data_IF_019387790709
#
_entry.id   IF_019387790709
#
_cell.length_a   1.000
_cell.length_b   1.000
_cell.length_c   1.000
_cell.angle_alpha   90.00
_cell.angle_beta   90.00
_cell.angle_gamma   90.00
#
_symmetry.space_group_name_H-M   'P 1'
#
loop_
_entity.id
_entity.type
_entity.pdbx_description
1 polymer ?
#
# COMPACT_ATOMS: atom_id res chain seq x y z
N UNK A 1 11.70 -4.46 28.06
CA UNK A 1 12.48 -4.36 26.93
C UNK A 1 13.79 -3.59 27.72
N UNK A 2 15.02 -4.45 27.10
CA UNK A 2 16.39 -3.60 27.07
C UNK A 2 16.43 -2.72 27.02
N UNK A 3 17.16 -1.74 27.47
CA UNK A 3 17.42 0.00 27.76
C UNK A 3 17.70 0.14 26.31
N UNK A 4 18.85 -0.33 25.60
CA UNK A 4 18.88 0.06 24.19
C UNK A 4 18.02 0.21 23.40
N UNK A 5 16.99 -0.83 23.43
CA UNK A 5 16.29 -1.40 22.06
C UNK A 5 14.87 -0.41 22.32
N UNK A 6 14.71 -0.08 24.26
CA UNK A 6 13.96 0.86 24.26
C UNK A 6 13.94 1.99 23.61
N UNK A 7 14.85 2.84 23.85
CA UNK A 7 15.67 4.13 23.31
C UNK A 7 15.63 4.34 21.93
N UNK A 8 15.90 2.91 21.30
CA UNK A 8 16.01 2.76 19.63
C UNK A 8 14.13 3.35 19.20
N UNK A 9 13.35 2.15 20.00
CA UNK A 9 12.19 2.50 19.71
C UNK A 9 11.27 3.60 19.79
N UNK A 10 12.37 3.97 20.58
CA UNK A 10 10.95 5.68 21.00
C UNK A 10 11.81 6.72 20.14
N UNK A 11 12.68 6.67 19.92
CA UNK A 11 13.55 8.06 19.18
C UNK A 11 13.48 7.13 17.73
N UNK A 12 13.39 6.38 17.06
CA UNK A 12 13.36 5.84 15.61
C UNK A 12 12.18 5.62 14.68
N UNK A 13 11.21 4.95 16.02
CA UNK A 13 9.89 3.94 15.26
C UNK A 13 8.85 4.93 15.68
N UNK A 14 8.55 5.62 17.67
CA UNK A 14 7.25 5.89 17.96
C UNK A 14 7.84 7.63 17.59
N UNK A 15 8.96 7.57 17.77
CA UNK A 15 9.46 9.08 17.65
C UNK A 15 8.63 10.18 18.89
N UNK A 16 8.50 9.68 20.18
CA UNK A 16 8.07 9.55 20.94
C UNK A 16 8.31 8.48 22.52
N UNK A 17 8.50 8.85 23.80
CA UNK A 17 7.99 7.32 24.86
C UNK A 17 6.76 6.56 24.55
N UNK A 18 7.46 5.07 25.20
CA UNK A 18 6.37 4.36 24.92
C UNK A 18 5.11 4.96 26.14
N UNK A 19 5.31 5.58 27.39
CA UNK A 19 4.49 6.04 27.99
C UNK A 19 3.46 6.73 27.88
N UNK A 20 4.30 8.12 26.80
CA UNK A 20 3.51 9.04 26.24
C UNK A 20 2.37 8.31 24.89
N UNK A 21 2.80 7.08 24.24
CA UNK A 21 2.09 6.20 23.34
C UNK A 21 1.08 5.28 24.50
N UNK A 22 1.29 5.02 25.31
CA UNK A 22 0.42 4.27 26.50
C UNK A 22 -0.57 5.36 26.48
N UNK A 23 -0.76 6.47 26.72
CA UNK A 23 -1.43 7.42 27.18
C UNK A 23 -2.46 7.85 26.24
N UNK A 24 -1.94 8.31 25.08
CA UNK A 24 -2.57 8.30 23.84
C UNK A 24 -3.71 7.04 23.76
N UNK A 25 -3.30 5.60 23.97
CA UNK A 25 -3.70 4.60 23.81
C UNK A 25 -5.06 4.46 24.72
N UNK A 26 -4.75 4.94 26.01
CA UNK A 26 -5.99 4.82 27.32
C UNK A 26 -6.65 6.13 26.66
N UNK A 27 -6.20 7.44 26.56
CA UNK A 27 -7.63 8.23 25.33
C UNK A 27 -8.26 7.84 24.93
N UNK A 28 -8.06 7.50 23.79
CA UNK A 28 -8.40 6.49 22.57
C UNK A 28 -9.17 5.05 23.05
N UNK A 29 -9.08 4.56 23.78
CA UNK A 29 -9.73 3.38 24.30
C UNK A 29 -10.73 3.17 25.19
N UNK A 30 -10.73 4.43 26.16
CA UNK A 30 -11.46 4.99 27.47
C UNK A 30 -12.83 5.49 26.77
N UNK A 31 -12.58 6.06 25.41
CA UNK A 31 -13.81 6.64 25.02
C UNK A 31 -14.41 5.45 23.93
N UNK A 32 -14.22 4.34 24.02
CA UNK A 32 -14.44 3.43 22.65
C UNK A 32 -14.84 2.22 23.08
N UNK A 33 -13.72 1.16 24.12
CA UNK A 33 -13.68 -0.05 24.69
C UNK A 33 -12.76 0.16 25.62
N UNK A 34 -12.95 0.35 27.13
CA UNK A 34 -12.45 0.60 28.38
C UNK A 34 -11.55 -0.76 28.48
N UNK A 35 -12.28 -1.31 28.35
CA UNK A 35 -12.38 -3.21 28.45
C UNK A 35 -10.64 -3.33 27.55
N UNK A 36 -10.17 -3.02 27.03
CA UNK A 36 -9.13 -2.89 26.87
C UNK A 36 -7.87 -2.20 27.25
N UNK A 37 -7.90 -1.32 28.10
CA UNK A 37 -7.50 -0.62 28.89
C UNK A 37 -7.06 -1.66 30.26
N UNK A 38 -8.44 -2.47 30.91
CA UNK A 38 -8.37 -3.12 31.82
C UNK A 38 -7.72 -4.01 31.33
N UNK A 39 -7.95 -4.99 30.33
CA UNK A 39 -7.30 -6.18 30.18
C UNK A 39 -5.60 -5.97 30.08
N UNK A 40 -5.97 -4.75 29.82
CA UNK A 40 -3.77 -3.89 29.92
C UNK A 40 -2.89 -3.90 30.54
N UNK A 41 -3.97 -3.05 31.56
CA UNK A 41 -3.39 -3.37 33.09
C UNK A 41 -3.20 -4.64 33.66
N UNK A 42 -3.53 -5.49 33.52
CA UNK A 42 -3.66 -6.42 34.36
C UNK A 42 -2.51 -7.47 33.65
N UNK A 43 -2.44 -7.05 32.47
CA UNK A 43 -1.44 -8.33 31.31
C UNK A 43 -0.33 -7.41 30.66
N UNK A 44 0.80 -7.48 30.75
CA UNK A 44 1.70 -6.52 30.65
C UNK A 44 2.21 -7.20 29.19
N UNK A 45 1.89 -8.04 28.47
CA UNK A 45 1.88 -8.17 26.75
C UNK A 45 0.70 -7.20 25.80
N UNK A 46 -0.45 -7.69 27.02
CA UNK A 46 -1.53 -6.59 26.25
C UNK A 46 -1.27 -5.33 26.59
N UNK A 47 -0.91 -4.54 27.02
CA UNK A 47 -0.04 -3.60 27.02
C UNK A 47 0.62 -3.06 26.06
N UNK A 48 1.88 -3.77 26.10
CA UNK A 48 2.73 -3.72 24.83
C UNK A 48 2.60 -3.63 23.55
N UNK A 49 1.08 -4.86 23.36
CA UNK A 49 0.43 -5.20 22.17
C UNK A 49 -0.32 -4.11 21.54
N UNK A 50 -1.03 -3.24 22.81
CA UNK A 50 -1.74 -2.38 22.67
C UNK A 50 -0.77 -0.98 21.72
N UNK A 51 0.57 -0.53 22.41
CA UNK A 51 1.66 0.30 22.39
C UNK A 51 2.24 -0.03 20.85
N UNK A 52 2.19 -1.43 20.53
CA UNK A 52 2.88 -1.34 18.85
C UNK A 52 1.42 -1.37 18.07
N UNK A 53 0.47 -1.90 18.20
CA UNK A 53 -0.79 -1.20 17.42
C UNK A 53 -1.22 -0.23 17.05
N UNK A 54 -0.90 1.15 18.28
CA UNK A 54 -1.03 2.23 17.97
C UNK A 54 0.00 2.60 16.57
N UNK A 55 1.37 1.96 16.57
CA UNK A 55 2.12 2.41 15.60
C UNK A 55 1.49 1.91 13.61
N UNK A 56 1.17 0.66 13.61
CA UNK A 56 0.48 -0.14 13.05
C UNK A 56 -0.91 0.34 12.42
N UNK A 57 -1.47 1.06 13.35
CA UNK A 57 -2.78 1.59 12.88
C UNK A 57 -2.61 3.04 12.54
N UNK A 58 -2.03 3.66 13.34
CA UNK A 58 -1.39 4.97 12.34
C UNK A 58 -0.55 5.20 11.25
N UNK A 59 0.44 3.88 10.98
CA UNK A 59 0.90 4.13 9.80
C UNK A 59 0.40 4.10 8.40
N UNK A 60 -1.04 3.23 8.52
CA UNK A 60 -2.01 3.10 7.48
C UNK A 60 -2.54 4.59 7.17
N UNK A 61 -2.85 5.15 8.23
CA UNK A 61 -3.54 6.56 8.60
C UNK A 61 -2.52 7.53 8.13
N UNK A 62 -0.97 7.64 8.24
CA UNK A 62 -0.38 8.50 7.77
C UNK A 62 -0.01 8.73 5.86
N UNK A 63 0.29 7.20 5.65
CA UNK A 63 0.39 7.30 4.18
C UNK A 63 -0.99 7.56 3.44
N UNK A 64 -2.27 7.51 3.88
CA UNK A 64 -3.48 8.21 3.29
C UNK A 64 -3.50 9.60 3.30
N UNK A 65 -2.97 10.14 4.67
CA UNK A 65 -3.32 11.47 4.47
C UNK A 65 -2.10 12.29 4.62
N UNK A 66 -0.88 11.72 3.60
CA UNK A 66 0.22 12.54 3.08
C UNK A 66 1.04 12.90 4.32
N UNK A 67 1.10 12.31 5.91
CA UNK A 67 1.44 13.17 7.09
C UNK A 67 3.17 13.66 6.93
N UNK A 68 3.52 14.86 7.11
CA UNK A 68 4.80 14.95 6.62
C UNK A 68 5.12 14.53 8.20
N UNK A 69 6.33 14.23 7.63
CA UNK A 69 7.96 13.71 8.70
C UNK A 69 7.92 12.14 9.19
N UNK A 70 6.44 11.56 8.06
CA UNK A 70 6.45 10.10 8.75
C UNK A 70 6.57 9.30 7.61
N UNK A 71 7.22 9.87 6.54
CA UNK A 71 6.98 9.49 4.69
C UNK A 71 7.63 7.61 4.72
N UNK A 72 8.77 7.66 5.95
CA UNK A 72 9.23 6.55 6.06
C UNK A 72 8.37 5.77 6.99
N UNK A 73 7.60 5.77 7.53
CA UNK A 73 6.90 5.13 8.49
C UNK A 73 5.26 4.94 7.77
N UNK A 74 4.82 5.15 6.38
CA UNK A 74 3.98 4.74 5.79
C UNK A 74 3.59 3.22 5.37
N UNK A 75 2.47 2.88 5.79
CA UNK A 75 2.43 1.37 5.36
C UNK A 75 1.15 1.36 4.02
N UNK A 76 2.22 0.85 2.65
CA UNK A 76 1.50 1.20 2.02
C UNK A 76 1.24 -0.36 1.61
N UNK A 77 -0.09 -0.86 1.03
CA UNK A 77 -0.52 -2.06 0.89
C UNK A 77 -0.40 -2.33 -0.41
N UNK A 78 0.85 -3.02 -1.63
CA UNK A 78 0.93 -3.04 -2.36
C UNK A 78 1.16 -4.38 -2.75
N UNK A 79 0.86 -4.81 -4.12
CA UNK A 79 1.19 -6.20 -4.68
C UNK A 79 2.12 -6.22 -5.65
N UNK A 80 2.71 -7.06 -6.57
CA UNK A 80 3.52 -7.33 -7.37
C UNK A 80 3.19 -6.85 -8.74
N UNK A 81 1.88 -7.02 -8.83
CA UNK A 81 1.03 -6.53 -9.84
C UNK A 81 1.25 -4.66 -10.16
N UNK A 82 1.48 -4.00 -9.23
CA UNK A 82 1.43 -2.64 -9.22
C UNK A 82 3.02 -2.49 -10.21
N UNK A 83 3.84 -3.32 -9.87
CA UNK A 83 5.42 -3.12 -10.51
C UNK A 83 5.48 -3.57 -11.96
N UNK A 84 4.63 -4.78 -12.49
CA UNK A 84 3.82 -5.09 -13.58
C UNK A 84 3.30 -3.99 -14.34
N UNK A 85 2.33 -3.24 -13.92
CA UNK A 85 1.56 -2.39 -14.06
C UNK A 85 2.54 -1.02 -14.67
N UNK A 86 3.68 -0.71 -13.83
CA UNK A 86 4.18 0.31 -13.73
C UNK A 86 5.29 -0.26 -15.22
N UNK A 87 5.73 -0.97 -15.38
CA UNK A 87 6.55 -1.57 -16.55
C UNK A 87 6.14 -1.30 -17.72
N UNK A 88 4.45 -1.99 -18.16
CA UNK A 88 3.76 -2.34 -19.07
C UNK A 88 3.37 -1.08 -19.13
N UNK A 89 3.21 0.47 -18.65
CA UNK A 89 2.79 1.50 -18.96
C UNK A 89 4.32 2.45 -19.11
N UNK A 90 5.15 2.21 -19.39
CA UNK A 90 6.79 2.80 -19.07
C UNK A 90 6.41 3.37 -20.64
N UNK A 91 6.98 4.37 -20.71
CA UNK A 91 7.37 5.52 -22.16
C UNK A 91 5.74 5.75 -22.86
N UNK A 92 4.72 5.54 -21.92
CA UNK A 92 3.02 5.60 -22.29
C UNK A 92 2.50 6.60 -21.41
N UNK A 93 1.57 7.60 -21.67
CA UNK A 93 0.82 8.79 -21.04
C UNK A 93 0.40 8.40 -19.44
N UNK A 94 0.22 6.58 -19.47
CA UNK A 94 -0.14 6.78 -18.04
C UNK A 94 1.34 5.94 -16.87
N UNK A 95 2.63 6.11 -17.54
CA UNK A 95 3.41 6.29 -16.57
C UNK A 95 3.74 7.59 -15.65
N UNK A 96 3.28 8.30 -15.60
CA UNK A 96 2.80 9.91 -14.70
C UNK A 96 1.51 8.84 -13.79
N UNK A 97 1.78 8.86 -12.33
CA UNK A 97 0.32 8.73 -11.67
C UNK A 97 -0.71 9.33 -11.55
N UNK A 98 -0.66 10.74 -11.95
CA UNK A 98 -1.72 11.70 -11.90
C UNK A 98 -2.68 11.82 -13.40
N UNK A 99 -1.78 10.28 -14.45
CA UNK A 99 -3.10 10.63 -15.42
C UNK A 99 -3.72 9.24 -15.24
N UNK A 100 -3.14 8.39 -14.38
CA UNK A 100 -3.94 7.21 -13.95
C UNK A 100 -5.50 7.34 -13.70
N UNK A 101 -6.44 7.41 -14.40
CA UNK A 101 -7.65 7.15 -14.14
C UNK A 101 -8.46 5.86 -14.27
N UNK A 102 -9.15 5.56 -13.36
CA UNK A 102 -9.44 3.80 -12.77
C UNK A 102 -10.51 3.34 -14.05
N UNK A 103 -11.12 3.79 -14.60
CA UNK A 103 -11.71 3.58 -15.95
C UNK A 103 -11.18 3.39 -17.13
N UNK A 104 -10.07 4.23 -16.83
CA UNK A 104 -9.05 4.30 -18.26
C UNK A 104 -8.13 3.26 -18.22
N UNK A 105 -7.59 2.37 -17.46
CA UNK A 105 -6.59 1.82 -16.64
C UNK A 105 -7.48 0.73 -17.19
N UNK A 106 -8.57 0.42 -16.52
CA UNK A 106 -9.51 -0.55 -16.37
C UNK A 106 -10.12 -0.70 -17.99
N UNK A 107 -10.18 -0.15 -18.67
CA UNK A 107 -10.31 -0.16 -20.67
C UNK A 107 -9.33 -0.78 -21.22
N UNK A 108 -8.08 -0.55 -21.09
CA UNK A 108 -6.55 -0.66 -21.05
C UNK A 108 -6.63 -2.21 -20.99
N UNK A 109 -7.11 -2.72 -19.82
CA UNK A 109 -6.77 -4.13 -19.29
C UNK A 109 -7.58 -5.14 -20.03
N UNK A 110 -8.93 -4.26 -20.27
CA UNK A 110 -9.52 -5.23 -20.82
C UNK A 110 -9.40 -5.74 -22.41
N UNK A 111 -9.45 -4.14 -23.50
CA UNK A 111 -8.64 -3.99 -24.42
C UNK A 111 -7.08 -4.73 -25.30
N UNK A 112 -6.60 -4.70 -24.25
CA UNK A 112 -5.18 -5.22 -23.84
C UNK A 112 -5.48 -6.91 -24.48
N UNK A 113 -6.40 -7.46 -22.96
CA UNK A 113 -6.36 -8.63 -22.71
C UNK A 113 -7.18 -9.18 -24.13
N UNK A 114 -8.35 -8.83 -24.79
CA UNK A 114 -9.06 -8.75 -25.62
C UNK A 114 -8.27 -9.36 -27.33
N UNK A 115 -7.05 -8.03 -27.10
CA UNK A 115 -6.29 -7.53 -28.51
C UNK A 115 -5.40 -9.07 -28.28
N UNK A 116 -4.78 -9.49 -26.85
CA UNK A 116 -3.50 -10.83 -27.17
C UNK A 116 -4.21 -11.20 -27.21
N UNK A 117 -5.30 -11.85 -27.06
CA UNK A 117 -6.40 -13.68 -27.36
C UNK A 117 -6.76 -13.15 -28.82
N UNK A 118 -7.34 -12.53 -29.61
CA UNK A 118 -6.91 -12.43 -30.64
C UNK A 118 -5.61 -12.77 -31.47
N UNK A 119 -4.50 -12.18 -31.26
CA UNK A 119 -2.77 -12.16 -31.58
C UNK A 119 -2.89 -13.91 -31.24
N UNK A 120 -2.97 -14.49 -30.21
CA UNK A 120 -2.67 -16.06 -29.94
C UNK A 120 -3.93 -17.00 -30.79
N UNK A 121 -4.98 -16.54 -31.15
CA UNK A 121 -5.79 -17.48 -31.73
C UNK A 121 -5.41 -17.67 -33.72
N UNK A 122 -4.67 -16.23 -33.53
CA UNK A 122 -4.33 -16.17 -35.09
C UNK A 122 -2.99 -17.27 -35.15
N UNK A 123 -2.18 -16.91 -34.19
CA UNK A 123 -0.96 -17.58 -34.28
C UNK A 123 -0.92 -19.10 -34.17
N UNK A 124 -2.41 -19.72 -33.08
CA UNK A 124 -2.73 -20.79 -33.68
C UNK A 124 -3.00 -21.33 -34.50
N UNK A 125 -3.80 -20.89 -35.53
CA UNK A 125 -3.75 -21.08 -37.00
C UNK A 125 -3.12 -21.10 -38.10
N UNK A 126 -1.45 -20.49 -37.69
CA UNK A 126 -0.08 -20.61 -38.40
C UNK A 126 -0.08 -19.20 -39.42
N UNK A 127 -1.23 -18.40 -38.84
CA UNK A 127 -1.09 -16.94 -39.22
C UNK A 127 0.64 -16.59 -38.36
N UNK A 128 1.54 -16.02 -39.51
CA UNK A 128 3.01 -15.32 -38.70
C UNK A 128 2.57 -13.44 -38.48
N UNK A 129 2.24 -13.34 -37.18
CA UNK A 129 2.12 -11.73 -36.67
C UNK A 129 3.95 -10.96 -36.52
N UNK A 130 3.96 -9.93 -37.41
CA UNK A 130 5.11 -9.56 -37.14
C UNK A 130 5.30 -8.67 -35.49
N UNK A 131 6.45 -8.96 -34.83
CA UNK A 131 6.91 -9.06 -33.46
C UNK A 131 6.11 -7.51 -32.81
N UNK A 132 6.06 -6.40 -33.57
CA UNK A 132 5.81 -5.27 -33.49
C UNK A 132 3.78 -5.52 -32.84
N UNK A 133 3.71 -5.93 -33.47
CA UNK A 133 2.16 -6.21 -33.51
C UNK A 133 1.32 -7.42 -32.86
N UNK A 134 2.75 -7.76 -31.92
CA UNK A 134 1.93 -9.09 -30.54
C UNK A 134 1.83 -8.53 -29.46
N UNK A 135 2.15 -6.91 -29.32
CA UNK A 135 2.00 -6.34 -28.42
C UNK A 135 1.03 -5.32 -27.94
N UNK A 136 0.30 -5.17 -26.69
CA UNK A 136 -0.91 -4.04 -26.85
C UNK A 136 0.31 -2.49 -25.55
N UNK A 137 -0.27 -1.85 -26.09
CA UNK A 137 0.41 -0.59 -24.91
C UNK A 137 -0.16 0.46 -25.06
N UNK A 138 -0.72 1.46 -23.78
CA UNK A 138 -1.50 1.60 -24.01
C UNK A 138 -1.64 3.26 -24.23
N UNK A 139 -1.09 4.02 -25.93
CA UNK A 139 -0.35 5.11 -26.38
C UNK A 139 -1.57 6.12 -26.20
N UNK A 140 -2.77 6.41 -26.33
CA UNK A 140 -3.96 6.79 -26.38
C UNK A 140 -4.69 6.72 -25.49
N UNK A 141 -5.62 7.73 -24.40
CA UNK A 141 -6.59 7.85 -23.69
C UNK A 141 -7.90 7.03 -24.66
N UNK A 142 -8.63 5.92 -23.81
CA UNK A 142 -9.68 5.63 -23.81
C UNK A 142 -10.95 5.90 -23.99
N UNK A 143 -10.80 6.95 -23.03
CA UNK A 143 -11.69 7.95 -22.01
C UNK A 143 -11.58 9.12 -21.09
#
# INVERSE_FOLDING_TARGET
IPPSEREKLESTIFKQSLDSVWNECVKFFSERDPRQIERANQKPKDKMALIFRWYLGLSSRWASTGAEGREMDYQIWCGPSMGAFNDWVRGTYLESPENRCVADVSMHLLKGAAFLWRVRMLEAQGVRIASELIRYSPHERLL
#
